data_IF_462558841519
#
_entry.id   IF_462558841519
#
_cell.length_a   1.000
_cell.length_b   1.000
_cell.length_c   1.000
_cell.angle_alpha   90.00
_cell.angle_beta   90.00
_cell.angle_gamma   90.00
#
_symmetry.space_group_name_H-M   'P 1'
#
loop_
_entity.id
_entity.type
_entity.pdbx_description
1 polymer ?
#
# COMPACT_ATOMS: atom_id res chain seq x y z
N UNK A 1 -1.81 0.35 -15.68
CA UNK A 1 -1.56 1.84 -16.42
C UNK A 1 -1.03 2.44 -17.49
N UNK A 2 -1.21 3.50 -17.26
CA UNK A 2 0.24 4.18 -18.59
C UNK A 2 1.37 4.15 -17.98
N UNK A 3 2.28 3.70 -18.64
CA UNK A 3 4.05 4.27 -18.08
C UNK A 3 4.11 5.39 -18.58
N UNK A 4 4.95 6.45 -18.04
CA UNK A 4 5.15 7.81 -18.26
C UNK A 4 7.10 7.73 -18.15
N UNK A 5 7.31 8.28 -19.70
CA UNK A 5 8.74 7.96 -19.54
C UNK A 5 9.51 8.96 -18.71
N UNK A 6 8.84 10.16 -18.40
CA UNK A 6 9.60 10.77 -17.31
C UNK A 6 9.72 10.50 -16.04
N UNK A 7 9.11 9.44 -15.38
CA UNK A 7 9.23 8.88 -14.36
C UNK A 7 11.00 8.29 -14.37
N UNK A 8 11.55 8.35 -13.39
CA UNK A 8 12.73 8.37 -12.72
C UNK A 8 12.91 6.77 -12.93
N UNK A 9 14.20 6.07 -12.89
CA UNK A 9 14.21 4.86 -13.37
C UNK A 9 14.30 4.33 -11.50
N UNK A 10 13.74 2.87 -11.29
CA UNK A 10 13.69 2.14 -9.72
C UNK A 10 15.36 2.22 -9.19
N UNK A 11 15.51 2.69 -7.97
CA UNK A 11 14.27 2.82 -7.08
C UNK A 11 13.85 4.41 -6.88
N UNK A 12 14.47 5.68 -7.75
CA UNK A 12 14.58 6.85 -7.54
C UNK A 12 13.03 7.50 -7.54
N UNK A 13 12.05 7.14 -7.70
CA UNK A 13 11.12 7.68 -8.43
C UNK A 13 10.25 7.89 -6.46
N UNK A 14 10.29 6.80 -5.51
CA UNK A 14 9.62 7.20 -4.48
C UNK A 14 10.67 7.87 -2.99
N UNK A 15 11.49 8.39 -3.52
CA UNK A 15 12.36 9.72 -2.96
C UNK A 15 11.71 10.73 -3.11
N UNK A 16 11.39 11.03 -4.34
CA UNK A 16 10.38 12.56 -4.76
C UNK A 16 9.01 12.69 -3.71
N UNK A 17 8.21 11.51 -3.61
CA UNK A 17 7.29 11.03 -3.12
C UNK A 17 7.44 11.62 -1.59
N UNK A 18 8.19 11.30 -0.84
CA UNK A 18 8.14 11.71 0.30
C UNK A 18 7.68 12.89 1.17
N UNK A 19 7.76 14.35 0.78
CA UNK A 19 7.26 15.15 1.51
C UNK A 19 5.86 15.62 1.04
N UNK A 20 5.75 14.96 -0.40
CA UNK A 20 4.00 14.81 -0.51
C UNK A 20 3.12 13.77 0.26
N UNK A 21 3.63 12.73 0.01
CA UNK A 21 3.13 11.41 0.92
C UNK A 21 2.94 11.94 2.20
N UNK A 22 4.13 13.08 3.45
CA UNK A 22 3.75 13.36 4.80
C UNK A 22 3.27 14.35 4.90
N UNK A 23 3.20 15.38 4.13
CA UNK A 23 1.87 16.26 3.98
C UNK A 23 0.63 16.11 3.82
N UNK A 24 0.27 15.02 2.63
CA UNK A 24 -1.11 14.28 2.91
C UNK A 24 -1.72 13.88 4.04
N UNK A 25 -0.32 12.81 4.71
CA UNK A 25 -1.15 11.92 6.08
C UNK A 25 -1.26 12.86 6.98
N UNK A 26 -0.49 13.56 6.75
CA UNK A 26 -0.65 14.44 8.25
C UNK A 26 -2.13 15.44 8.00
N UNK A 27 -2.79 15.12 7.02
CA UNK A 27 -4.00 16.00 6.96
C UNK A 27 -5.01 14.62 6.36
N UNK A 28 -4.80 13.13 6.93
CA UNK A 28 -5.66 11.94 6.41
C UNK A 28 -6.17 11.66 5.42
N UNK A 29 -5.14 12.39 4.15
CA UNK A 29 -5.32 11.89 2.73
C UNK A 29 -4.01 10.63 2.25
N UNK A 30 -4.53 9.64 1.79
CA UNK A 30 -3.98 9.18 1.39
C UNK A 30 -3.66 9.26 -0.31
N UNK A 31 -3.80 10.01 -0.84
CA UNK A 31 -3.88 10.30 -2.24
C UNK A 31 -2.48 10.37 -2.76
N UNK A 32 -0.89 10.07 -2.09
CA UNK A 32 0.20 10.32 -2.32
C UNK A 32 0.90 8.99 -1.82
N UNK A 33 0.34 8.18 -1.15
CA UNK A 33 0.52 6.85 -0.24
C UNK A 33 0.38 5.51 -1.27
N UNK A 34 1.81 5.03 -1.58
CA UNK A 34 1.56 3.59 -2.02
C UNK A 34 0.79 2.55 -1.51
N UNK A 35 -0.46 2.60 -1.27
CA UNK A 35 -1.46 1.70 -0.85
C UNK A 35 -1.52 0.16 -1.72
N UNK A 36 -0.71 -0.42 -1.21
CA UNK A 36 0.02 -1.62 -1.80
C UNK A 36 -1.10 -2.64 -1.43
N UNK A 37 -1.66 -2.78 -2.42
CA UNK A 37 -2.76 -4.18 -2.36
C UNK A 37 -3.13 -5.10 -3.11
N UNK A 38 -3.38 -6.28 -2.88
CA UNK A 38 -3.72 -7.79 -4.15
C UNK A 38 -5.18 -7.45 -4.40
N UNK A 39 -5.17 -8.48 -5.56
CA UNK A 39 -6.77 -7.72 -6.21
C UNK A 39 -8.17 -8.01 -5.50
N UNK A 40 -7.70 -9.07 -4.26
CA UNK A 40 -9.10 -9.10 -3.40
C UNK A 40 -8.68 -8.96 -2.05
N UNK A 41 -9.36 -8.06 -2.03
CA UNK A 41 -9.00 -7.65 -0.54
C UNK A 41 -10.03 -8.03 0.90
N UNK A 42 -11.25 -8.83 0.22
CA UNK A 42 -12.15 -9.13 1.08
C UNK A 42 -11.72 -9.87 2.52
N UNK A 43 -10.90 -10.65 2.19
CA UNK A 43 -10.13 -11.38 3.38
C UNK A 43 -9.64 -10.73 4.44
N UNK A 44 -9.27 -9.46 4.10
CA UNK A 44 -8.44 -8.36 5.32
C UNK A 44 -9.44 -8.35 6.42
N UNK A 45 -8.93 -8.71 7.65
CA UNK A 45 -9.43 -8.93 8.94
C UNK A 45 -8.24 -8.49 9.76
N UNK A 46 -9.36 -7.63 10.86
CA UNK A 46 -8.06 -7.05 12.19
C UNK A 46 -8.38 -7.67 13.53
N UNK A 47 -7.49 -9.43 13.61
CA UNK A 47 -7.55 -9.90 14.24
C UNK A 47 -5.82 -10.72 14.25
N UNK A 48 -5.65 -11.11 14.99
CA UNK A 48 -4.18 -11.70 15.33
C UNK A 48 -3.73 -12.80 14.26
N UNK A 49 -2.84 -12.96 13.92
CA UNK A 49 -2.24 -13.20 12.17
C UNK A 49 -2.29 -15.04 12.93
N UNK A 50 -2.19 -15.73 13.65
CA UNK A 50 -2.31 -16.52 14.66
C UNK A 50 -3.47 -17.67 14.56
N UNK A 51 -4.88 -16.77 14.62
CA UNK A 51 -5.85 -16.82 14.01
C UNK A 51 -6.62 -16.70 13.03
N UNK A 52 -6.14 -16.36 12.19
CA UNK A 52 -6.41 -16.00 10.73
C UNK A 52 -5.60 -17.20 9.51
N UNK A 53 -4.39 -17.28 10.09
CA UNK A 53 -3.66 -18.73 9.87
C UNK A 53 -4.97 -19.82 10.12
N UNK A 54 -5.35 -20.10 11.12
CA UNK A 54 -5.77 -21.43 11.47
C UNK A 54 -7.44 -21.45 10.54
N UNK A 55 -7.94 -20.35 10.12
CA UNK A 55 -9.00 -19.73 9.39
C UNK A 55 -8.99 -20.58 8.34
N UNK A 56 -7.41 -20.17 7.67
CA UNK A 56 -7.13 -20.51 6.45
C UNK A 56 -6.67 -21.86 6.46
N UNK A 57 -6.53 -22.32 7.43
CA UNK A 57 -5.81 -23.73 7.08
C UNK A 57 -6.79 -24.63 7.21
N UNK A 58 -8.39 -24.83 7.45
CA UNK A 58 -9.44 -25.25 8.18
C UNK A 58 -9.43 -26.04 9.63
N UNK A 59 -8.30 -25.50 10.13
CA UNK A 59 -8.21 -26.71 11.47
C UNK A 59 -8.76 -25.45 12.62
#
# INVERSE_FOLDING_TARGET
GPLNPAAPAFPLAVAALAPLRAKAESQGSGDFTPLWCGQNASGCRAVPAAELTRVLAAV
#
